data_IF_078972473457
#
_entry.id   IF_078972473457
#
_cell.length_a   1.000
_cell.length_b   1.000
_cell.length_c   1.000
_cell.angle_alpha   90.00
_cell.angle_beta   90.00
_cell.angle_gamma   90.00
#
_symmetry.space_group_name_H-M   'P 1'
#
loop_
_entity.id
_entity.type
_entity.pdbx_description
1 polymer ?
#
# COMPACT_ATOMS: atom_id res chain seq x y z
N UNK A 1 90.18 -58.92 -4.72
CA UNK A 1 89.59 -57.85 -4.93
C UNK A 1 88.01 -57.61 -5.44
N UNK A 2 87.00 -57.42 -4.46
CA UNK A 2 85.60 -57.52 -4.54
C UNK A 2 85.31 -56.81 -5.43
N UNK A 3 84.67 -56.92 -6.00
CA UNK A 3 83.22 -56.09 -7.72
C UNK A 3 82.33 -55.70 -6.36
N UNK A 4 81.57 -54.48 -6.31
CA UNK A 4 80.17 -54.35 -5.67
C UNK A 4 79.80 -53.85 -6.87
N UNK A 5 78.70 -54.21 -7.33
CA UNK A 5 77.41 -54.09 -8.42
C UNK A 5 76.21 -52.84 -7.40
N UNK A 6 76.36 -51.57 -7.54
CA UNK A 6 75.30 -51.06 -7.11
C UNK A 6 73.67 -50.99 -8.23
N UNK A 7 72.58 -51.63 -7.57
CA UNK A 7 71.50 -51.72 -8.76
C UNK A 7 70.92 -50.49 -7.86
N UNK A 8 71.02 -49.74 -8.84
CA UNK A 8 69.88 -48.36 -8.88
C UNK A 8 68.49 -48.99 -8.86
N UNK A 9 67.76 -48.65 -8.07
CA UNK A 9 66.29 -49.01 -8.06
C UNK A 9 65.22 -47.41 -8.61
N UNK A 10 64.93 -47.14 -9.84
CA UNK A 10 64.15 -46.44 -10.53
C UNK A 10 62.89 -46.57 -9.68
N UNK A 11 62.15 -45.75 -9.15
CA UNK A 11 60.58 -45.44 -8.45
C UNK A 11 60.30 -44.65 -9.42
N UNK A 12 59.23 -45.14 -10.36
CA UNK A 12 58.15 -44.33 -11.02
C UNK A 12 57.25 -43.99 -10.57
N UNK A 13 57.13 -42.78 -10.31
CA UNK A 13 56.14 -41.72 -9.52
C UNK A 13 54.77 -41.59 -10.51
N UNK A 14 53.70 -42.73 -10.61
CA UNK A 14 52.74 -42.02 -11.41
C UNK A 14 51.96 -40.92 -10.74
N UNK A 15 51.86 -39.65 -11.24
CA UNK A 15 51.05 -38.42 -11.01
C UNK A 15 49.57 -38.64 -11.48
N UNK A 16 48.74 -39.44 -10.65
CA UNK A 16 47.78 -39.55 -11.41
C UNK A 16 47.03 -37.72 -11.76
N UNK A 17 46.36 -37.36 -12.60
CA UNK A 17 45.62 -36.17 -12.75
C UNK A 17 44.46 -36.07 -11.50
N UNK A 18 44.58 -35.16 -11.27
CA UNK A 18 43.49 -34.67 -9.68
C UNK A 18 42.44 -33.79 -10.47
N UNK A 19 41.39 -34.32 -11.09
CA UNK A 19 40.38 -34.00 -11.34
C UNK A 19 39.73 -33.25 -10.47
N UNK A 20 39.92 -31.85 -10.07
CA UNK A 20 39.52 -30.45 -9.50
C UNK A 20 37.47 -30.94 -10.63
N UNK A 21 37.17 -31.39 -9.98
CA UNK A 21 35.39 -31.17 -10.69
C UNK A 21 35.07 -29.33 -9.96
N UNK A 22 34.28 -29.16 -11.07
CA UNK A 22 33.94 -27.70 -10.40
C UNK A 22 32.90 -27.68 -9.03
N UNK A 23 33.85 -26.68 -7.89
CA UNK A 23 33.27 -26.71 -6.55
C UNK A 23 31.93 -26.07 -7.24
N UNK A 24 31.00 -26.79 -6.97
CA UNK A 24 29.98 -25.50 -7.40
C UNK A 24 30.06 -24.62 -6.26
N UNK A 25 30.25 -23.60 -6.49
CA UNK A 25 30.10 -22.26 -5.34
C UNK A 25 28.40 -21.98 -5.09
N UNK A 26 27.92 -23.04 -3.91
CA UNK A 26 26.86 -22.76 -3.18
C UNK A 26 26.75 -21.45 -2.50
N UNK A 27 27.44 -20.56 -2.90
CA UNK A 27 27.54 -19.38 -2.45
C UNK A 27 27.71 -17.90 -3.50
N UNK A 28 27.09 -18.36 -4.41
CA UNK A 28 26.78 -17.14 -5.44
C UNK A 28 25.80 -16.15 -4.70
N UNK A 29 26.15 -14.98 -4.52
CA UNK A 29 24.85 -14.14 -4.22
C UNK A 29 23.77 -13.77 -4.75
N UNK A 30 22.66 -14.40 -4.92
CA UNK A 30 21.44 -14.04 -5.61
C UNK A 30 21.56 -12.36 -6.48
N UNK A 31 21.67 -12.70 -7.94
CA UNK A 31 21.62 -11.11 -8.78
C UNK A 31 21.08 -10.56 -8.22
N UNK A 32 21.29 -8.94 -7.89
CA UNK A 32 20.63 -7.97 -7.34
C UNK A 32 19.13 -7.63 -8.24
N UNK A 33 18.04 -7.48 -8.18
CA UNK A 33 16.82 -7.32 -8.63
C UNK A 33 15.91 -6.54 -8.02
N UNK A 34 15.53 -5.09 -9.01
CA UNK A 34 14.53 -4.16 -8.68
C UNK A 34 13.41 -4.59 -9.17
N UNK A 35 12.44 -4.66 -7.98
CA UNK A 35 10.93 -4.70 -8.00
C UNK A 35 10.18 -3.60 -8.09
N UNK A 36 9.21 -2.90 -9.57
CA UNK A 36 8.80 -1.89 -9.86
C UNK A 36 7.24 -1.76 -9.36
N UNK A 37 7.06 -0.58 -8.80
CA UNK A 37 5.58 -0.82 -7.76
C UNK A 37 4.98 0.83 -8.39
N UNK A 38 3.65 0.79 -8.78
CA UNK A 38 3.39 1.82 -9.15
C UNK A 38 1.60 2.21 -8.14
N UNK A 39 0.76 3.19 -7.96
CA UNK A 39 -0.35 2.87 -7.63
C UNK A 39 -0.64 3.99 -6.33
N UNK A 40 -1.46 3.33 -5.53
CA UNK A 40 -2.01 4.12 -4.50
C UNK A 40 -0.94 4.59 -3.48
N UNK A 41 -1.69 6.21 -3.55
CA UNK A 41 -0.92 6.71 -2.29
C UNK A 41 -1.47 6.33 -0.26
N UNK A 42 -2.40 5.80 -0.71
CA UNK A 42 -2.82 5.27 0.80
C UNK A 42 -2.36 3.85 1.37
N UNK A 43 -1.98 3.31 -0.04
CA UNK A 43 -1.11 2.22 -0.03
C UNK A 43 0.74 2.16 0.56
N UNK A 44 1.27 3.12 -0.25
CA UNK A 44 2.62 3.13 0.00
C UNK A 44 2.88 3.59 1.26
N UNK A 45 2.56 4.19 2.57
CA UNK A 45 3.10 3.92 3.61
C UNK A 45 3.55 2.39 3.86
N UNK A 46 2.57 2.04 3.97
CA UNK A 46 3.01 0.39 4.73
C UNK A 46 3.44 -0.28 3.76
N UNK A 47 3.47 -0.22 2.56
CA UNK A 47 4.63 -1.09 1.22
C UNK A 47 5.92 -0.33 1.50
N UNK A 48 6.13 0.91 1.93
CA UNK A 48 7.29 1.33 2.71
C UNK A 48 8.01 0.73 3.69
N UNK A 49 7.03 0.64 4.67
CA UNK A 49 7.52 -0.29 5.95
C UNK A 49 7.91 -2.23 5.38
N UNK A 50 7.17 -2.32 4.59
CA UNK A 50 7.15 -4.02 4.17
C UNK A 50 8.34 -3.97 3.22
N UNK A 51 8.58 -3.02 2.85
CA UNK A 51 9.82 -2.96 1.70
C UNK A 51 10.95 -2.89 2.26
N UNK A 52 10.93 -1.67 2.81
CA UNK A 52 12.02 -1.55 4.22
C UNK A 52 12.57 -2.81 4.72
N UNK A 53 11.22 -3.30 5.77
CA UNK A 53 11.96 -5.05 6.60
C UNK A 53 12.47 -6.19 5.49
N UNK A 54 11.10 -6.33 4.78
CA UNK A 54 11.77 -7.59 3.66
C UNK A 54 13.28 -7.35 3.09
N UNK A 55 14.03 -6.13 2.55
CA UNK A 55 15.06 -5.36 2.34
C UNK A 55 16.24 -6.10 3.64
N UNK A 56 15.90 -5.90 4.54
CA UNK A 56 16.90 -6.70 5.91
C UNK A 56 16.94 -7.84 5.70
N UNK A 57 15.74 -8.42 5.36
CA UNK A 57 15.67 -10.05 4.87
C UNK A 57 16.18 -10.52 3.58
N UNK A 58 16.64 -10.14 2.92
CA UNK A 58 16.50 -10.16 1.16
C UNK A 58 17.48 -8.76 0.51
N UNK A 59 18.65 -9.16 1.12
CA UNK A 59 19.94 -7.75 0.72
C UNK A 59 20.15 -7.74 -0.80
N UNK A 60 19.63 -8.45 -1.47
CA UNK A 60 19.52 -8.55 -3.12
C UNK A 60 18.74 -7.91 -3.90
N UNK A 61 17.63 -7.68 -3.15
CA UNK A 61 16.05 -6.88 -3.78
C UNK A 61 15.81 -5.79 -3.33
N UNK A 62 15.41 -4.62 -4.76
CA UNK A 62 14.99 -3.21 -4.47
C UNK A 62 14.05 -3.24 -4.60
N UNK A 63 13.46 -1.87 -4.28
CA UNK A 63 11.89 -1.29 -4.82
C UNK A 63 12.02 -0.50 -5.01
N UNK A 64 11.06 0.12 -6.32
CA UNK A 64 11.44 1.42 -6.51
C UNK A 64 9.60 1.97 -6.77
N UNK A 65 8.78 2.27 -5.78
CA UNK A 65 7.54 2.46 -5.46
C UNK A 65 7.34 4.03 -6.30
N UNK A 66 6.90 4.64 -6.76
CA UNK A 66 5.83 5.40 -7.47
C UNK A 66 4.74 5.45 -7.09
N UNK A 67 3.63 6.63 -6.17
CA UNK A 67 2.89 6.84 -5.99
C UNK A 67 2.06 7.69 -6.06
N UNK A 68 1.16 7.14 -7.23
CA UNK A 68 0.58 8.16 -7.96
C UNK A 68 -1.02 8.12 -7.99
N UNK A 69 -1.51 7.35 -7.55
CA UNK A 69 -3.30 6.69 -7.28
C UNK A 69 -3.38 5.71 -8.00
N UNK A 70 -4.81 4.94 -7.06
CA UNK A 70 -4.82 2.87 -7.54
C UNK A 70 -5.06 3.36 -9.08
N UNK A 71 -5.51 4.16 -9.69
CA UNK A 71 -6.05 4.11 -11.33
C UNK A 71 -4.93 3.89 -11.92
N UNK A 72 -3.59 4.18 -11.49
CA UNK A 72 -2.29 4.64 -12.55
C UNK A 72 -1.56 2.66 -12.53
N UNK A 73 -2.03 2.25 -10.80
CA UNK A 73 -1.27 0.97 -10.13
C UNK A 73 -2.24 -0.22 -11.19
N UNK A 74 -3.91 -0.02 -11.28
CA UNK A 74 -4.65 -0.56 -12.12
C UNK A 74 -4.36 -0.95 -13.56
N UNK A 75 -4.17 0.48 -14.49
CA UNK A 75 -3.04 0.43 -15.49
C UNK A 75 -1.68 0.07 -15.80
N UNK A 76 -1.06 0.55 -14.67
CA UNK A 76 0.96 -0.01 -14.64
C UNK A 76 0.52 -1.64 -15.10
N UNK A 77 0.09 -2.52 -14.40
CA UNK A 77 0.02 -3.75 -14.31
C UNK A 77 -0.34 -4.29 -15.57
N UNK A 78 -1.07 -4.34 -16.36
CA UNK A 78 -1.66 -4.69 -17.63
C UNK A 78 -0.10 -4.28 -18.87
N UNK A 79 -0.11 -2.92 -18.86
CA UNK A 79 0.54 -2.53 -19.67
C UNK A 79 2.53 -3.12 -19.13
N UNK A 80 2.56 -3.52 -18.45
CA UNK A 80 3.80 -4.17 -17.96
C UNK A 80 4.94 -3.33 -17.16
N UNK A 81 4.10 -1.46 -17.25
CA UNK A 81 5.26 -0.83 -16.65
C UNK A 81 5.33 -0.70 -15.10
N UNK A 82 4.29 -1.61 -14.56
CA UNK A 82 5.05 -1.71 -13.13
C UNK A 82 4.94 -3.20 -12.95
N UNK A 83 5.47 -4.00 -11.91
CA UNK A 83 5.31 -5.69 -11.66
C UNK A 83 4.13 -6.05 -10.48
N UNK A 84 4.26 -4.89 -9.60
CA UNK A 84 2.83 -4.80 -8.46
C UNK A 84 2.42 -3.52 -8.75
N UNK A 85 1.25 -3.31 -9.14
CA UNK A 85 -0.02 -2.13 -8.68
C UNK A 85 -0.18 -2.40 -6.94
N UNK A 86 -0.84 -0.91 -7.22
CA UNK A 86 -1.27 -0.79 -5.35
C UNK A 86 -2.37 -0.13 -5.69
N UNK A 87 -3.44 -0.95 -4.81
CA UNK A 87 -5.25 -0.26 -4.87
C UNK A 87 -5.50 0.04 -3.67
N UNK A 88 -6.61 1.23 -3.29
CA UNK A 88 -7.04 1.00 -2.19
C UNK A 88 -8.48 1.33 -2.21
N UNK A 89 -8.90 0.18 -3.38
CA UNK A 89 -10.34 -0.09 -3.28
C UNK A 89 -10.16 -1.33 -4.25
N UNK A 90 -11.47 -1.73 -4.74
CA UNK A 90 -11.58 -2.81 -5.30
C UNK A 90 -11.20 -2.46 -6.93
N UNK A 91 -11.54 -3.86 -7.39
CA UNK A 91 -11.80 -3.46 -9.06
C UNK A 91 -12.73 -3.11 -9.28
N UNK A 92 -13.27 -1.91 -10.25
CA UNK A 92 -14.48 -1.53 -10.66
C UNK A 92 -15.08 -2.84 -12.18
N UNK A 93 -16.20 -3.05 -12.18
CA UNK A 93 -16.46 -4.17 -13.42
C UNK A 93 -15.97 -4.30 -14.37
N UNK A 94 -15.49 -2.71 -14.96
CA UNK A 94 -14.72 -3.06 -16.08
C UNK A 94 -12.71 -3.19 -16.00
N UNK A 95 -12.48 -3.23 -14.84
CA UNK A 95 -11.32 -3.80 -14.44
C UNK A 95 -10.94 -4.85 -13.81
N UNK A 96 -12.28 -5.95 -13.67
CA UNK A 96 -12.25 -7.19 -13.74
C UNK A 96 -11.88 -8.27 -14.69
N UNK A 97 -12.21 -7.74 -15.98
CA UNK A 97 -11.63 -8.48 -16.95
C UNK A 97 -10.72 -8.12 -17.54
N UNK A 98 -9.52 -7.39 -16.94
CA UNK A 98 -8.59 -6.97 -17.60
C UNK A 98 -7.15 -7.48 -17.36
N UNK A 99 -7.12 -8.88 -16.84
CA UNK A 99 -6.10 -9.45 -16.79
C UNK A 99 -5.11 -9.15 -15.55
N UNK A 100 -5.55 -8.75 -14.26
CA UNK A 100 -5.14 -8.45 -13.25
C UNK A 100 -5.67 -9.91 -12.01
N UNK A 101 -4.44 -10.23 -11.60
CA UNK A 101 -4.62 -11.01 -10.21
C UNK A 101 -4.66 -9.85 -9.04
N UNK A 102 -5.83 -9.75 -7.90
CA UNK A 102 -5.80 -9.40 -6.90
C UNK A 102 -5.14 -9.99 -5.58
N UNK A 103 -4.37 -9.44 -4.55
CA UNK A 103 -3.52 -9.66 -3.75
C UNK A 103 -4.24 -9.19 -2.29
N UNK A 104 -4.93 -9.31 -1.86
CA UNK A 104 -5.57 -8.89 -0.55
C UNK A 104 -4.64 -8.70 0.43
N UNK A 105 -3.28 -7.19 0.98
CA UNK A 105 -2.87 -7.47 2.05
C UNK A 105 -2.90 -6.80 3.54
N UNK A 106 -4.61 -6.05 4.05
CA UNK A 106 -4.70 -5.69 4.57
C UNK A 106 -6.08 -4.97 4.39
N UNK A 107 -6.88 -4.89 5.42
CA UNK A 107 -7.86 -3.68 5.11
C UNK A 107 -7.10 -2.47 5.81
N UNK A 108 -8.48 -1.01 5.34
CA UNK A 108 -8.16 0.08 5.76
C UNK A 108 -9.57 0.97 6.04
N UNK A 109 -9.41 1.51 7.13
CA UNK A 109 -10.63 2.48 7.54
C UNK A 109 -10.37 3.98 6.76
N UNK A 110 -11.00 4.34 5.94
CA UNK A 110 -11.17 5.68 5.88
C UNK A 110 -11.73 6.73 6.62
N UNK A 111 -10.73 7.53 7.62
CA UNK A 111 -10.99 8.16 8.36
C UNK A 111 -11.36 9.63 7.95
N UNK A 112 -12.85 10.39 8.45
CA UNK A 112 -12.65 11.31 7.89
C UNK A 112 -12.42 12.70 8.60
N UNK A 113 -11.67 13.55 7.70
CA UNK A 113 -11.12 14.42 9.16
C UNK A 113 -11.00 16.15 8.98
N UNK A 114 -10.90 16.38 10.18
CA UNK A 114 -11.17 18.29 10.05
C UNK A 114 -9.79 18.57 10.61
N UNK A 115 -9.74 20.30 10.36
CA UNK A 115 -8.94 21.06 10.99
C UNK A 115 -8.73 20.68 12.87
N UNK A 116 -7.97 20.60 13.79
CA UNK A 116 -7.81 20.22 15.34
C UNK A 116 -8.99 21.29 15.75
N UNK A 117 -8.95 22.36 15.17
CA UNK A 117 -9.60 23.32 15.78
C UNK A 117 -11.13 23.62 15.26
N UNK A 118 -11.69 22.54 14.81
CA UNK A 118 -13.18 22.46 14.55
C UNK A 118 -13.65 22.12 15.24
N UNK A 119 -14.66 22.92 15.91
CA UNK A 119 -15.78 21.85 17.41
C UNK A 119 -16.20 20.95 16.84
N UNK A 120 -16.93 20.40 15.67
CA UNK A 120 -17.20 19.64 15.04
C UNK A 120 -16.91 18.18 15.54
N UNK A 121 -17.27 16.92 16.02
CA UNK A 121 -16.71 15.97 16.63
C UNK A 121 -17.41 14.63 16.04
N UNK A 122 -18.51 14.39 15.39
CA UNK A 122 -19.30 13.50 15.06
C UNK A 122 -19.90 13.71 13.89
N UNK A 123 -20.36 13.28 12.66
CA UNK A 123 -21.32 13.31 11.49
C UNK A 123 -21.90 11.92 11.22
N UNK A 124 -22.95 11.86 11.49
CA UNK A 124 -23.95 11.00 10.27
C UNK A 124 -23.26 10.94 8.86
N UNK A 125 -23.48 9.50 8.64
CA UNK A 125 -23.24 9.19 6.92
C UNK A 125 -23.87 10.15 6.24
N UNK A 126 -25.42 10.06 6.49
CA UNK A 126 -26.27 11.57 5.96
C UNK A 126 -25.57 12.85 5.64
N UNK A 127 -25.32 13.21 6.90
CA UNK A 127 -24.69 14.47 6.83
C UNK A 127 -23.12 14.63 6.19
N UNK A 128 -22.28 13.55 6.14
CA UNK A 128 -21.24 13.42 5.76
C UNK A 128 -21.74 13.50 3.64
N UNK A 129 -22.22 12.47 3.67
CA UNK A 129 -22.90 12.68 2.30
C UNK A 129 -23.65 14.40 1.64
N UNK A 130 -24.51 14.27 2.62
CA UNK A 130 -25.09 16.07 2.60
C UNK A 130 -23.54 17.19 2.12
N UNK A 131 -22.87 17.23 3.00
CA UNK A 131 -21.70 18.01 2.64
C UNK A 131 -20.84 17.97 0.91
N UNK A 132 -20.26 16.74 1.15
CA UNK A 132 -19.78 15.97 -0.18
C UNK A 132 -20.99 16.33 -1.49
N UNK A 133 -22.25 16.12 -1.51
CA UNK A 133 -22.77 16.84 -2.40
C UNK A 133 -23.38 17.95 -1.97
N UNK A 134 -22.99 18.98 -1.22
CA UNK A 134 -23.59 20.14 -1.45
C UNK A 134 -24.87 20.73 -0.76
N UNK A 135 -25.59 19.96 -0.37
CA UNK A 135 -26.87 20.05 0.53
C UNK A 135 -26.88 20.44 1.50
N UNK A 136 -25.67 20.24 2.61
CA UNK A 136 -24.72 21.22 3.80
C UNK A 136 -24.18 21.69 3.43
N UNK A 137 -23.79 23.07 3.39
CA UNK A 137 -22.64 23.58 2.86
C UNK A 137 -22.32 24.79 4.10
N UNK A 138 -22.43 24.65 5.02
CA UNK A 138 -22.59 25.55 6.11
C UNK A 138 -22.49 24.80 7.91
N UNK A 139 -21.07 24.77 8.73
CA UNK A 139 -20.79 24.57 9.50
C UNK A 139 -21.73 24.11 10.74
N UNK A 140 -22.68 25.26 10.50
CA UNK A 140 -23.59 25.43 11.54
C UNK A 140 -25.17 24.47 11.52
N UNK A 141 -25.15 23.90 10.49
CA UNK A 141 -26.14 22.91 10.10
C UNK A 141 -25.41 21.63 10.45
N UNK A 142 -24.53 21.29 11.16
CA UNK A 142 -23.91 20.42 11.87
C UNK A 142 -23.52 20.37 12.93
N UNK A 143 -23.86 21.52 13.60
CA UNK A 143 -23.29 21.66 15.28
C UNK A 143 -22.04 22.35 15.57
N UNK A 144 -21.12 23.02 14.32
CA UNK A 144 -20.27 23.84 14.12
C UNK A 144 -20.38 24.80 14.16
N UNK A 145 -19.26 25.91 14.61
CA UNK A 145 -19.31 27.06 13.92
C UNK A 145 -19.94 28.03 12.85
N UNK A 146 -21.00 28.88 12.76
CA UNK A 146 -21.38 29.61 11.30
C UNK A 146 -20.23 29.90 10.36
N UNK A 147 -19.80 28.95 9.47
CA UNK A 147 -18.78 29.15 8.25
C UNK A 147 -18.86 28.25 7.45
N UNK A 148 -18.87 28.88 5.47
CA UNK A 148 -18.51 28.18 4.81
C UNK A 148 -17.99 26.75 5.32
N UNK A 149 -18.16 25.47 4.41
CA UNK A 149 -17.43 24.09 4.37
C UNK A 149 -16.70 24.31 3.18
N UNK A 150 -15.50 23.93 3.75
CA UNK A 150 -14.62 23.88 1.98
C UNK A 150 -14.52 22.78 2.17
N UNK A 151 -14.99 21.78 1.15
CA UNK A 151 -15.19 20.52 0.56
C UNK A 151 -13.62 19.98 0.21
N UNK A 152 -13.24 19.25 0.72
CA UNK A 152 -11.42 18.99 0.16
C UNK A 152 -11.94 17.52 -0.47
N UNK A 153 -11.42 17.28 -1.48
CA UNK A 153 -11.42 15.89 -2.02
C UNK A 153 -10.37 15.21 -2.84
N UNK A 154 -10.21 14.10 -3.65
CA UNK A 154 -9.02 13.49 -3.90
C UNK A 154 -9.12 13.63 -5.70
N UNK A 155 -8.40 13.65 -6.46
CA UNK A 155 -8.33 13.38 -7.91
C UNK A 155 -9.08 12.33 -8.52
N UNK A 156 -9.59 12.37 -9.33
CA UNK A 156 -10.82 11.02 -10.21
C UNK A 156 -9.91 10.08 -10.15
N UNK A 157 -8.52 9.84 -10.49
CA UNK A 157 -7.74 8.38 -9.99
C UNK A 157 -7.46 7.79 -8.94
N UNK A 158 -8.08 8.79 -7.61
CA UNK A 158 -7.76 8.03 -6.41
C UNK A 158 -8.81 7.12 -5.34
N UNK A 159 -7.84 5.75 -5.31
CA UNK A 159 -8.86 4.56 -4.81
C UNK A 159 -9.76 5.23 -3.19
N UNK A 160 -9.04 5.50 -2.94
CA UNK A 160 -9.68 6.61 -1.51
C UNK A 160 -10.67 7.29 -1.96
N UNK A 161 -10.75 8.24 -2.91
CA UNK A 161 -12.56 8.84 -3.22
C UNK A 161 -13.37 7.35 -3.65
N UNK A 162 -12.41 6.56 -4.81
CA UNK A 162 -13.61 5.89 -5.45
C UNK A 162 -14.16 5.10 -4.09
N UNK A 163 -13.87 4.42 -3.08
CA UNK A 163 -14.06 3.99 -1.93
C UNK A 163 -14.88 4.31 -1.22
N UNK A 164 -14.61 5.75 -0.91
CA UNK A 164 -15.67 6.48 -0.40
C UNK A 164 -16.85 7.14 -0.66
N UNK A 165 -16.50 7.71 -2.10
CA UNK A 165 -17.94 8.15 -2.94
C UNK A 165 -18.99 6.67 -2.38
N UNK A 166 -18.34 5.37 -3.07
CA UNK A 166 -19.44 4.51 -3.22
C UNK A 166 -20.03 3.74 -1.69
N UNK A 167 -19.37 4.25 -0.73
CA UNK A 167 -19.63 3.81 1.01
C UNK A 167 -20.56 4.65 0.96
N UNK A 168 -20.02 5.91 1.04
CA UNK A 168 -21.22 7.19 1.22
C UNK A 168 -22.62 7.56 0.50
N UNK A 169 -21.96 6.99 -0.43
CA UNK A 169 -23.23 6.63 -1.82
C UNK A 169 -23.36 8.03 -2.65
N UNK A 170 -22.57 8.38 -3.10
CA UNK A 170 -22.90 9.92 -3.70
C UNK A 170 -21.68 9.96 -5.06
N UNK A 171 -21.65 8.78 -5.35
CA UNK A 171 -20.52 8.73 -6.77
C UNK A 171 -21.20 9.29 -7.90
N UNK A 172 -20.13 10.34 -8.53
CA UNK A 172 -20.57 11.28 -9.06
C UNK A 172 -21.37 12.45 -9.23
N UNK A 173 -21.94 12.86 -7.98
CA UNK A 173 -21.91 13.87 -7.20
C UNK A 173 -21.66 15.01 -6.60
N UNK A 174 -20.23 14.94 -6.35
CA UNK A 174 -19.23 16.03 -5.93
C UNK A 174 -19.34 17.03 -6.10
N UNK A 175 -20.04 18.39 -4.86
CA UNK A 175 -20.29 18.72 -5.08
C UNK A 175 -19.53 20.13 -5.88
N UNK A 176 -20.03 20.93 -6.97
CA UNK A 176 -18.90 21.97 -7.71
C UNK A 176 -18.27 22.94 -6.80
N UNK A 177 -16.99 23.05 -7.40
CA UNK A 177 -15.84 23.82 -5.82
C UNK A 177 -15.34 23.36 -4.91
N UNK A 178 -15.41 21.82 -4.86
CA UNK A 178 -14.85 20.89 -4.37
C UNK A 178 -13.03 21.29 -4.66
N UNK A 179 -12.40 21.30 -3.66
CA UNK A 179 -10.70 21.67 -3.53
C UNK A 179 -10.40 19.88 -3.86
N UNK A 180 -9.64 20.15 -5.12
CA UNK A 180 -8.72 17.75 -5.53
C UNK A 180 -7.61 18.45 -5.43
N UNK A 181 -6.76 16.79 -4.45
CA UNK A 181 -5.71 17.06 -4.09
C UNK A 181 -5.25 16.05 -5.17
N UNK A 182 -3.80 16.10 -5.22
CA UNK A 182 -3.42 14.66 -5.71
C UNK A 182 -2.85 14.20 -4.50
N UNK A 183 -2.84 12.58 -4.07
CA UNK A 183 -2.29 11.77 -2.53
C UNK A 183 -2.65 12.32 -1.69
N UNK A 184 -2.84 11.60 -0.95
CA UNK A 184 -2.88 11.67 0.72
C UNK A 184 -2.99 12.65 1.57
N UNK A 185 -1.16 13.32 1.11
CA UNK A 185 -0.47 13.87 2.26
C UNK A 185 -1.23 15.28 2.01
N UNK A 186 -1.37 15.30 0.49
CA UNK A 186 -1.71 16.85 0.29
C UNK A 186 -2.98 17.09 0.83
N UNK A 187 -4.11 16.18 1.02
CA UNK A 187 -5.20 16.20 1.67
C UNK A 187 -5.04 16.31 3.37
N UNK A 188 -4.21 16.19 3.67
CA UNK A 188 -3.69 15.92 4.82
C UNK A 188 -3.41 17.45 5.45
N UNK A 189 -2.62 17.46 4.88
CA UNK A 189 -1.62 19.00 5.29
C UNK A 189 -3.07 20.51 4.46
N UNK A 190 -3.91 20.21 3.69
CA UNK A 190 -4.64 21.71 3.79
C UNK A 190 -5.82 21.23 4.61
N UNK A 191 -6.02 19.99 4.79
CA UNK A 191 -6.89 20.35 6.24
C UNK A 191 -6.00 20.83 7.97
N UNK A 192 -5.11 20.37 7.85
CA UNK A 192 -4.09 20.60 8.96
C UNK A 192 -4.42 22.47 9.16
N UNK A 193 -3.97 23.20 7.81
CA UNK A 193 -3.86 24.79 7.80
C UNK A 193 -5.60 25.23 7.74
N UNK A 194 -6.73 24.58 7.09
CA UNK A 194 -7.60 25.42 6.81
C UNK A 194 -8.84 25.02 8.06
N UNK A 195 -9.22 25.65 8.90
CA UNK A 195 -10.12 25.60 9.68
C UNK A 195 -11.08 25.22 9.43
N UNK A 196 -11.73 25.61 7.95
CA UNK A 196 -13.41 25.47 7.67
C UNK A 196 -13.24 23.76 6.85
N UNK A 197 -11.84 23.32 6.75
CA UNK A 197 -12.28 22.42 5.37
C UNK A 197 -12.37 20.71 6.23
N UNK A 198 -13.24 19.75 5.64
CA UNK A 198 -13.67 18.46 5.59
C UNK A 198 -12.91 17.78 4.40
N UNK A 199 -12.50 16.64 5.20
CA UNK A 199 -12.00 16.04 3.96
C UNK A 199 -11.29 14.53 4.31
N UNK A 200 -10.80 13.31 3.48
CA UNK A 200 -10.92 11.95 3.89
C UNK A 200 -9.65 11.46 3.69
N UNK A 201 -9.01 10.66 4.81
CA UNK A 201 -7.67 9.55 4.34
C UNK A 201 -7.94 8.29 4.87
N UNK A 202 -6.71 7.82 4.79
CA UNK A 202 -6.62 6.29 5.06
C UNK A 202 -5.97 6.50 6.50
N UNK A 203 -6.61 5.73 7.31
CA UNK A 203 -6.81 5.55 8.80
C UNK A 203 -5.48 5.55 9.24
N UNK A 204 -4.49 4.29 8.58
CA UNK A 204 -2.71 4.32 8.70
C UNK A 204 -2.23 6.00 8.77
N UNK A 205 -2.99 6.89 8.37
CA UNK A 205 -2.04 7.95 7.83
C UNK A 205 -2.29 9.28 8.89
N UNK A 206 -3.32 8.84 9.79
CA UNK A 206 -3.77 9.84 10.54
C UNK A 206 -2.36 10.56 11.48
N UNK A 207 -2.52 11.51 11.67
CA UNK A 207 -1.35 12.15 12.99
C UNK A 207 -2.07 13.10 13.72
N UNK A 208 -1.36 13.62 14.80
CA UNK A 208 -1.90 14.32 15.77
C UNK A 208 -2.31 16.42 14.67
N UNK A 209 -1.44 16.28 13.65
CA UNK A 209 -1.64 17.33 12.44
C UNK A 209 -3.20 17.79 12.26
N UNK A 210 -3.93 16.72 12.24
CA UNK A 210 -5.73 16.51 11.86
C UNK A 210 -6.98 15.99 13.32
N UNK A 211 -7.65 16.19 12.88
CA UNK A 211 -8.72 16.04 13.96
C UNK A 211 -9.49 14.71 12.79
N UNK A 212 -9.87 13.78 13.60
CA UNK A 212 -10.88 12.83 12.89
C UNK A 212 -12.33 12.88 13.68
N UNK A 213 -13.05 12.26 13.00
CA UNK A 213 -14.74 12.57 13.37
C UNK A 213 -15.27 11.25 13.57
N UNK A 214 -16.21 11.22 14.64
CA UNK A 214 -16.84 10.06 14.51
C UNK A 214 -17.65 10.23 13.75
N UNK A 215 -17.81 8.49 13.23
CA UNK A 215 -19.04 8.53 12.25
C UNK A 215 -20.24 7.53 12.91
N UNK A 216 -21.67 8.47 12.93
CA UNK A 216 -22.57 7.85 13.66
C UNK A 216 -22.26 7.46 14.77
N UNK A 217 -21.45 8.41 15.58
CA UNK A 217 -21.31 7.92 16.96
C UNK A 217 -20.11 7.10 17.12
N UNK A 218 -19.42 6.31 15.90
CA UNK A 218 -18.76 5.72 16.42
C UNK A 218 -17.59 5.91 15.56
N UNK A 219 -15.72 6.31 16.24
CA UNK A 219 -14.83 6.63 16.64
C UNK A 219 -13.98 5.96 15.23
N UNK A 220 -12.99 6.24 14.57
CA UNK A 220 -12.44 6.04 13.59
C UNK A 220 -11.30 5.22 14.10
N UNK A 221 -11.43 4.31 14.59
CA UNK A 221 -10.26 3.47 14.99
C UNK A 221 -10.13 1.75 14.42
N UNK A 222 -9.19 1.37 14.26
CA UNK A 222 -8.77 -0.06 14.15
C UNK A 222 -9.50 -1.02 14.65
N UNK A 223 -9.65 -0.98 15.97
CA UNK A 223 -10.74 -1.76 16.54
C UNK A 223 -12.34 -1.72 15.98
N UNK A 224 -12.52 -0.53 15.68
CA UNK A 224 -13.67 0.03 15.41
C UNK A 224 -14.35 -0.45 13.45
N UNK A 225 -13.29 -0.97 12.92
CA UNK A 225 -13.07 -1.17 11.63
C UNK A 225 -13.07 -3.20 11.81
N UNK A 226 -12.40 -3.69 12.66
CA UNK A 226 -12.26 -5.33 12.72
C UNK A 226 -13.69 -5.45 13.16
N UNK A 227 -14.46 -4.98 14.11
CA UNK A 227 -15.09 -5.36 14.57
C UNK A 227 -17.02 -5.03 13.81
N UNK A 228 -16.44 -4.25 12.17
CA UNK A 228 -17.74 -3.78 11.97
C UNK A 228 -18.74 -2.50 12.16
N UNK A 229 -18.15 -1.96 13.24
CA UNK A 229 -18.65 -0.81 13.63
C UNK A 229 -18.57 0.46 13.04
N UNK A 230 -17.22 0.69 12.56
CA UNK A 230 -16.92 1.75 11.80
C UNK A 230 -17.16 1.39 10.26
N UNK A 231 -18.31 1.87 9.72
CA UNK A 231 -18.47 1.52 7.94
C UNK A 231 -17.58 2.25 7.13
N UNK A 232 -16.76 2.67 6.92
CA UNK A 232 -15.88 3.60 6.15
C UNK A 232 -14.77 2.42 6.04
N UNK A 233 -14.52 1.67 5.32
CA UNK A 233 -13.72 1.01 5.52
C UNK A 233 -13.47 0.22 3.87
N UNK A 234 -11.90 -0.34 3.42
CA UNK A 234 -12.21 -0.91 2.34
C UNK A 234 -10.89 -1.43 2.18
N UNK A 235 -10.47 -2.31 1.00
CA UNK A 235 -9.46 -3.47 0.88
C UNK A 235 -8.30 -2.56 0.54
N UNK A 236 -7.09 -2.90 1.01
CA UNK A 236 -5.85 -2.60 0.50
C UNK A 236 -5.16 -4.02 -0.54
N UNK A 237 -5.05 -3.70 -1.88
CA UNK A 237 -4.59 -4.70 -2.84
C UNK A 237 -3.60 -4.65 -3.49
N UNK A 238 -2.41 -5.64 -3.40
CA UNK A 238 -1.16 -5.38 -4.50
C UNK A 238 -2.32 -5.96 -5.72
N UNK A 239 -1.77 -5.79 -7.23
CA UNK A 239 -2.11 -6.49 -7.93
C UNK A 239 -0.78 -6.59 -8.96
N UNK A 240 -0.95 -7.78 -10.01
CA UNK A 240 -0.47 -8.40 -10.61
C UNK A 240 -0.88 -9.01 -12.01
N UNK A 241 -0.04 -8.99 -13.10
CA UNK A 241 -0.44 -9.40 -14.21
C UNK A 241 -0.70 -10.64 -14.28
N UNK A 242 -1.86 -10.95 -14.76
CA UNK A 242 -2.48 -12.31 -14.42
C UNK A 242 -1.77 -13.25 -15.89
N UNK A 243 -1.40 -14.65 -15.68
CA UNK A 243 -0.54 -15.14 -16.80
C UNK A 243 0.73 -14.94 -16.83
N UNK A 244 0.98 -13.63 -16.22
CA UNK A 244 2.97 -13.53 -16.22
C UNK A 244 3.46 -14.34 -15.40
N UNK A 245 4.51 -14.39 -15.55
CA UNK A 245 5.82 -15.24 -14.90
C UNK A 245 6.67 -13.97 -14.05
N UNK A 246 6.21 -14.04 -13.17
CA UNK A 246 7.01 -13.24 -12.06
C UNK A 246 7.98 -13.45 -12.23
N UNK A 247 8.89 -12.32 -11.32
CA UNK A 247 10.34 -13.15 -10.51
C UNK A 247 10.18 -13.73 -9.77
N UNK A 248 11.24 -14.37 -9.39
CA UNK A 248 10.55 -15.44 -8.00
C UNK A 248 11.06 -14.78 -6.69
N UNK A 249 12.11 -13.08 -6.86
CA UNK A 249 11.93 -12.48 -6.29
C UNK A 249 10.76 -11.81 -5.59
N UNK A 250 9.95 -11.24 -6.64
CA UNK A 250 8.79 -10.65 -6.20
C UNK A 250 7.54 -11.55 -5.83
N UNK A 251 7.70 -12.88 -6.34
CA UNK A 251 6.46 -14.09 -5.69
C UNK A 251 6.79 -14.19 -4.36
N UNK A 252 8.08 -14.03 -4.10
CA UNK A 252 8.59 -14.26 -2.20
C UNK A 252 8.33 -13.21 -1.48
N UNK A 253 8.41 -12.01 -1.94
CA UNK A 253 8.05 -10.94 -1.40
C UNK A 253 6.21 -11.17 -1.35
N UNK A 254 5.34 -11.24 -2.06
CA UNK A 254 3.99 -11.18 -2.22
C UNK A 254 3.86 -12.58 -1.13
N UNK A 255 4.41 -13.35 -0.95
CA UNK A 255 3.80 -14.66 -0.35
C UNK A 255 4.36 -14.26 0.96
N UNK A 256 5.43 -13.62 1.27
CA UNK A 256 6.32 -13.05 2.75
C UNK A 256 5.44 -12.16 3.22
N UNK A 257 4.62 -11.35 2.90
CA UNK A 257 3.68 -9.96 2.91
C UNK A 257 2.54 -10.63 4.05
N UNK A 258 2.20 -11.72 3.48
CA UNK A 258 0.74 -12.86 3.81
C UNK A 258 1.82 -13.75 5.14
N UNK A 259 2.63 -13.48 5.40
CA UNK A 259 3.34 -14.44 6.56
C UNK A 259 3.22 -13.40 7.84
N UNK A 260 3.34 -14.20 8.92
CA UNK A 260 3.15 -13.66 10.45
C UNK A 260 3.45 -12.62 10.86
N UNK A 261 5.06 -12.83 9.94
CA UNK A 261 6.26 -11.32 10.04
C UNK A 261 5.67 -10.52 9.28
N UNK A 262 5.11 -10.59 7.98
CA UNK A 262 4.73 -9.38 7.52
C UNK A 262 3.54 -8.42 7.69
N UNK A 263 2.61 -9.58 8.48
CA UNK A 263 1.30 -8.98 9.08
C UNK A 263 1.56 -8.93 10.16
N UNK A 264 2.63 -8.82 11.14
CA UNK A 264 3.01 -7.95 12.13
C UNK A 264 2.96 -6.75 11.84
N UNK A 265 3.76 -6.62 10.63
CA UNK A 265 3.85 -4.59 10.44
C UNK A 265 2.60 -4.11 9.96
N UNK A 266 1.55 -4.83 9.26
CA UNK A 266 0.49 -4.60 8.72
C UNK A 266 -0.24 -3.56 10.27
N UNK A 267 -0.44 -4.70 11.10
CA UNK A 267 -1.01 -4.79 12.42
C UNK A 267 -0.59 -3.34 13.28
N UNK A 268 0.74 -2.87 12.87
CA UNK A 268 1.07 -1.51 13.30
C UNK A 268 0.33 -0.34 12.98
N UNK A 269 -0.63 0.25 11.72
CA UNK A 269 -1.52 0.88 11.91
C UNK A 269 -2.70 0.87 10.74
N UNK A 270 -2.80 -0.98 10.43
CA UNK A 270 -3.81 -1.12 9.70
C UNK A 270 -4.47 -2.76 10.09
N UNK A 271 -5.33 -2.92 9.38
CA UNK A 271 -6.18 -4.54 9.89
C UNK A 271 -5.73 -5.56 8.92
N UNK A 272 -4.75 -6.48 9.99
CA UNK A 272 -4.28 -7.27 9.52
C UNK A 272 -5.64 -8.54 9.06
N UNK A 273 -4.97 -9.29 7.39
CA UNK A 273 -6.26 -10.34 7.07
C UNK A 273 -5.70 -11.54 7.51
N UNK A 274 -4.81 -12.06 8.51
CA UNK A 274 -4.90 -12.78 9.20
C UNK A 274 -5.07 -12.68 10.31
#
# INVERSE_FOLDING_TARGET
MKKISVVLLLTLAVLGPVFSGPRSDQNAAAAPYTVTVAGSTSVSPLMELLTAEYKNLRGNVSFNISATGSGDGIKAVPAETAEIGMSSRELSPAEIGSGIDEHLIAIDGIAVIVNSGNPVSNLTIDQIRGIYTGAISDWSQVGGRAGRIAVVSREPGSGTRGAFEEIVRFQDQLVRGSIEFDGTGAVKAEISRNADAIGYISLGSVDNSVKTLNVGGVPATTANVINGTYLIARPFLLLTKKGRTLNSETLAFLDWILTDAGQAIVKTSWISVK
#
